data_IF_505227923003
#
_entry.id   IF_505227923003
#
_cell.length_a   1.000
_cell.length_b   1.000
_cell.length_c   1.000
_cell.angle_alpha   90.00
_cell.angle_beta   90.00
_cell.angle_gamma   90.00
#
_symmetry.space_group_name_H-M   'P 1'
#
loop_
_entity.id
_entity.type
_entity.pdbx_description
1 polymer ?
#
# COMPACT_ATOMS: atom_id res chain seq x y z
N UNK A 1 -18.25 -17.94 -39.47
CA UNK A 1 -19.63 -17.40 -39.43
C UNK A 1 -19.32 -16.60 -38.56
N UNK A 2 -20.24 -15.26 -39.00
CA UNK A 2 -20.75 -13.57 -38.70
C UNK A 2 -21.58 -14.70 -37.19
N UNK A 3 -21.08 -14.16 -36.22
CA UNK A 3 -22.28 -14.33 -34.71
C UNK A 3 -23.34 -13.26 -35.43
N UNK A 4 -24.70 -14.00 -35.16
CA UNK A 4 -25.99 -13.47 -35.41
C UNK A 4 -26.50 -12.38 -34.46
N UNK A 5 -25.48 -11.92 -33.49
CA UNK A 5 -25.93 -11.75 -32.22
C UNK A 5 -26.38 -9.66 -32.66
N UNK A 6 -27.55 -9.81 -31.79
CA UNK A 6 -28.12 -8.00 -32.09
C UNK A 6 -26.53 -6.94 -31.52
N UNK A 7 -26.53 -6.16 -32.26
CA UNK A 7 -25.06 -5.22 -32.03
C UNK A 7 -25.22 -4.63 -30.51
N UNK A 8 -26.14 -4.23 -30.21
CA UNK A 8 -26.67 -3.93 -29.39
C UNK A 8 -26.12 -4.81 -27.96
N UNK A 9 -26.66 -6.03 -28.04
CA UNK A 9 -26.91 -7.16 -27.31
C UNK A 9 -25.41 -7.19 -26.58
N UNK A 10 -24.32 -7.30 -28.00
CA UNK A 10 -23.14 -7.49 -28.19
C UNK A 10 -22.28 -6.04 -27.23
N UNK A 11 -22.63 -5.12 -27.48
CA UNK A 11 -21.98 -3.59 -26.77
C UNK A 11 -22.53 -3.33 -25.45
N UNK A 12 -23.51 -3.98 -25.01
CA UNK A 12 -23.67 -4.02 -23.65
C UNK A 12 -23.02 -4.88 -22.55
N UNK A 13 -22.75 -6.58 -23.12
CA UNK A 13 -21.82 -7.42 -22.81
C UNK A 13 -20.63 -6.48 -22.48
N UNK A 14 -20.06 -6.02 -23.53
CA UNK A 14 -18.81 -5.62 -23.63
C UNK A 14 -18.34 -4.46 -22.73
N UNK A 15 -19.71 -3.67 -22.59
CA UNK A 15 -19.39 -2.64 -21.29
C UNK A 15 -19.86 -3.06 -20.16
N UNK A 16 -20.78 -4.19 -19.77
CA UNK A 16 -20.55 -4.67 -18.76
C UNK A 16 -19.36 -5.49 -18.19
N UNK A 17 -18.75 -6.23 -19.07
CA UNK A 17 -17.36 -7.04 -18.70
C UNK A 17 -16.36 -6.10 -18.12
N UNK A 18 -16.38 -4.60 -18.92
CA UNK A 18 -15.68 -3.84 -18.72
C UNK A 18 -15.52 -2.89 -17.47
N UNK A 19 -17.06 -3.05 -17.08
CA UNK A 19 -17.44 -2.38 -16.07
C UNK A 19 -16.96 -3.27 -14.57
N UNK A 20 -17.29 -4.47 -14.58
CA UNK A 20 -16.71 -5.86 -13.85
C UNK A 20 -15.45 -5.82 -13.67
N UNK A 21 -14.55 -5.59 -15.03
CA UNK A 21 -12.93 -5.96 -14.60
C UNK A 21 -12.69 -4.11 -13.72
N UNK A 22 -13.36 -3.16 -14.62
CA UNK A 22 -12.74 -2.04 -13.60
C UNK A 22 -13.01 -2.13 -12.02
N UNK A 23 -14.16 -2.82 -11.38
CA UNK A 23 -14.50 -2.95 -10.14
C UNK A 23 -13.42 -4.00 -9.47
N UNK A 24 -13.28 -5.11 -10.20
CA UNK A 24 -12.16 -6.05 -9.55
C UNK A 24 -10.99 -5.66 -9.19
N UNK A 25 -10.40 -4.58 -10.00
CA UNK A 25 -8.78 -3.74 -10.14
C UNK A 25 -9.28 -2.81 -9.41
N UNK A 26 -10.02 -2.39 -9.29
CA UNK A 26 -10.49 -1.22 -8.14
C UNK A 26 -9.97 -1.62 -6.93
N UNK A 27 -10.77 -2.99 -6.38
CA UNK A 27 -10.75 -3.75 -5.24
C UNK A 27 -9.41 -4.40 -5.02
N UNK A 28 -9.08 -4.89 -6.33
CA UNK A 28 -7.41 -5.65 -6.10
C UNK A 28 -6.52 -4.27 -5.69
N UNK A 29 -6.27 -3.48 -5.98
CA UNK A 29 -5.44 -2.24 -6.15
C UNK A 29 -6.08 -1.06 -4.85
N UNK A 30 -7.27 -1.73 -4.63
CA UNK A 30 -7.85 -0.67 -3.25
C UNK A 30 -7.06 0.86 -3.72
N UNK A 31 -7.57 1.96 -2.18
CA UNK A 31 -7.64 3.18 -2.28
C UNK A 31 -6.53 3.60 -1.69
N UNK A 32 -5.31 3.36 -2.37
CA UNK A 32 -4.01 3.70 -1.99
C UNK A 32 -3.45 5.35 -1.41
N UNK A 33 -4.52 6.22 -2.21
CA UNK A 33 -4.61 7.39 -1.93
C UNK A 33 -4.98 7.66 -0.55
N UNK A 34 -6.46 7.08 -0.16
CA UNK A 34 -6.98 7.23 1.46
C UNK A 34 -5.87 6.63 2.38
N UNK A 35 -4.72 5.79 2.23
CA UNK A 35 -4.33 4.66 3.15
C UNK A 35 -2.96 5.67 3.37
N UNK A 36 -2.24 6.23 2.25
CA UNK A 36 -1.47 7.24 2.43
C UNK A 36 -1.46 7.99 3.48
N UNK A 37 -2.90 8.79 3.43
CA UNK A 37 -3.37 9.33 4.40
C UNK A 37 -3.73 9.74 5.58
N UNK A 38 -3.65 8.00 5.79
CA UNK A 38 -3.68 7.51 7.29
C UNK A 38 -2.32 7.12 8.14
N UNK A 39 -1.46 7.28 7.00
CA UNK A 39 0.34 7.37 7.77
C UNK A 39 0.99 7.60 8.96
N UNK A 40 0.22 8.72 8.78
CA UNK A 40 0.38 9.71 9.79
C UNK A 40 -0.10 9.27 11.39
N UNK A 41 -0.87 9.17 10.92
CA UNK A 41 -1.81 8.45 12.47
C UNK A 41 -1.43 7.58 12.49
N UNK A 42 -1.15 6.35 11.77
CA UNK A 42 -0.78 5.02 12.39
C UNK A 42 1.07 5.13 12.81
N UNK A 43 1.83 5.59 12.24
CA UNK A 43 2.57 5.95 12.69
C UNK A 43 2.88 6.90 14.70
N UNK A 44 1.52 7.87 14.73
CA UNK A 44 1.56 8.09 15.84
C UNK A 44 1.29 6.92 17.06
N UNK A 45 -0.18 5.91 16.56
CA UNK A 45 -0.84 5.16 17.58
C UNK A 45 0.77 4.09 17.56
N UNK A 46 1.33 4.08 16.15
CA UNK A 46 2.97 2.79 16.78
C UNK A 46 3.71 2.93 18.33
N UNK A 47 3.94 4.60 17.94
CA UNK A 47 4.76 5.49 18.67
C UNK A 47 4.13 5.08 20.79
N UNK A 48 2.70 5.45 20.27
CA UNK A 48 1.51 5.20 21.49
C UNK A 48 1.86 3.60 22.25
N UNK A 49 1.48 2.98 21.69
CA UNK A 49 1.62 1.47 22.14
C UNK A 49 2.73 0.74 22.04
N UNK A 50 3.60 1.16 21.35
CA UNK A 50 5.06 0.53 21.36
C UNK A 50 6.20 1.29 21.82
N UNK A 51 6.55 2.37 22.62
CA UNK A 51 7.00 3.42 22.42
C UNK A 51 8.59 2.68 22.29
N UNK A 52 8.86 0.81 22.95
CA UNK A 52 10.23 0.80 22.02
C UNK A 52 10.67 0.52 20.37
N UNK A 53 9.26 0.62 19.89
CA UNK A 53 9.69 0.84 18.39
C UNK A 53 10.31 1.93 17.94
N UNK A 54 11.01 1.97 16.80
CA UNK A 54 11.60 3.01 16.14
C UNK A 54 10.36 3.60 14.56
N UNK A 55 10.11 4.51 14.56
CA UNK A 55 9.38 5.02 13.13
C UNK A 55 9.51 6.14 12.56
N UNK A 56 9.72 5.98 11.87
CA UNK A 56 10.43 7.05 10.98
C UNK A 56 9.47 7.62 9.86
N UNK A 57 8.75 8.77 9.57
CA UNK A 57 8.34 8.60 8.20
C UNK A 57 8.44 9.99 7.60
N UNK A 58 8.96 10.10 6.54
CA UNK A 58 9.50 11.11 5.44
C UNK A 58 8.39 12.00 4.27
N UNK A 59 8.22 12.99 4.27
CA UNK A 59 7.85 13.49 3.28
C UNK A 59 8.76 14.85 2.74
N UNK A 60 8.12 14.66 1.36
CA UNK A 60 8.70 16.03 0.96
C UNK A 60 8.41 17.44 1.72
N UNK A 61 8.95 18.83 1.84
CA UNK A 61 8.85 19.18 2.14
C UNK A 61 7.65 20.25 1.34
N UNK A 62 6.67 20.53 1.71
CA UNK A 62 5.29 21.29 1.18
C UNK A 62 5.83 22.11 0.01
N UNK A 63 5.39 22.06 -1.20
CA UNK A 63 5.65 23.36 -2.32
C UNK A 63 5.11 24.74 -1.83
N UNK A 64 5.62 25.46 -2.47
CA UNK A 64 5.19 26.58 -1.67
C UNK A 64 3.59 27.43 -2.89
N UNK A 65 2.67 27.46 -1.13
CA UNK A 65 1.49 27.74 -2.05
C UNK A 65 0.36 26.80 -2.12
N UNK A 66 1.00 25.53 -1.21
CA UNK A 66 0.06 24.22 -1.37
C UNK A 66 0.52 23.52 -0.19
N UNK A 67 -0.53 22.66 0.89
CA UNK A 67 -0.08 21.80 2.24
C UNK A 67 0.09 20.93 1.56
N UNK A 68 0.15 20.27 0.46
CA UNK A 68 0.05 18.81 -0.35
C UNK A 68 1.59 18.12 0.38
N UNK A 69 2.14 17.27 1.32
CA UNK A 69 2.80 16.94 1.43
C UNK A 69 3.23 15.03 0.52
N UNK A 70 4.09 15.38 -0.32
CA UNK A 70 4.63 13.69 -0.90
C UNK A 70 4.90 12.70 0.00
N UNK A 71 4.45 11.52 -0.32
CA UNK A 71 5.25 10.57 0.78
C UNK A 71 6.35 10.33 -0.23
N UNK A 72 7.60 9.75 0.61
CA UNK A 72 8.65 9.08 0.52
C UNK A 72 9.03 8.37 0.86
N UNK A 73 9.44 8.18 2.29
CA UNK A 73 9.56 6.79 2.94
C UNK A 73 9.41 6.29 4.30
N UNK A 74 8.78 5.20 4.61
CA UNK A 74 8.47 4.97 6.06
C UNK A 74 9.86 3.70 6.28
N UNK A 75 10.31 3.71 7.78
CA UNK A 75 10.83 3.14 8.39
C UNK A 75 10.17 2.42 9.69
N UNK A 76 9.88 1.16 9.85
CA UNK A 76 9.23 1.01 11.15
C UNK A 76 10.25 -0.19 11.36
N UNK A 77 10.95 -0.25 12.93
CA UNK A 77 11.47 -1.38 13.68
C UNK A 77 10.46 -1.47 14.98
N UNK A 78 10.15 -2.54 14.95
CA UNK A 78 9.10 -2.93 15.88
C UNK A 78 9.78 -3.07 17.28
N UNK A 79 9.85 -2.62 18.39
CA UNK A 79 10.91 -2.55 19.44
C UNK A 79 10.47 -4.08 19.99
N UNK A 80 9.16 -4.98 20.43
CA UNK A 80 8.80 -6.20 20.42
C UNK A 80 9.84 -7.17 19.71
N UNK A 81 9.41 -6.70 18.33
CA UNK A 81 9.91 -7.84 17.91
C UNK A 81 11.65 -7.87 17.34
N UNK A 82 12.26 -7.00 17.67
CA UNK A 82 13.69 -6.69 17.37
C UNK A 82 13.95 -7.55 18.52
N UNK A 83 13.66 -6.94 19.76
CA UNK A 83 13.84 -8.01 21.06
C UNK A 83 13.88 -9.28 20.96
N UNK A 84 12.52 -9.77 20.38
CA UNK A 84 12.32 -11.43 20.74
C UNK A 84 13.36 -12.18 19.45
N UNK A 85 13.82 -11.23 18.04
CA UNK A 85 14.65 -11.40 17.05
C UNK A 85 16.15 -11.57 17.98
N UNK A 86 16.19 -10.75 18.71
CA UNK A 86 17.92 -10.73 19.12
C UNK A 86 18.06 -11.91 19.74
N UNK A 87 17.10 -12.22 20.87
CA UNK A 87 17.07 -12.78 22.27
C UNK A 87 17.34 -14.47 22.06
N UNK A 88 16.06 -14.95 20.92
CA UNK A 88 16.41 -16.01 20.44
C UNK A 88 16.08 -16.73 18.83
N UNK A 89 15.98 -15.43 17.94
CA UNK A 89 15.91 -16.14 16.53
C UNK A 89 17.28 -15.54 15.78
N UNK A 90 17.82 -14.60 15.89
CA UNK A 90 19.16 -14.31 15.76
C UNK A 90 20.20 -15.45 15.13
N UNK A 91 20.48 -16.40 15.46
CA UNK A 91 21.03 -17.55 15.45
C UNK A 91 21.02 -18.09 13.75
N UNK A 92 19.28 -18.03 13.81
CA UNK A 92 18.46 -18.89 13.05
C UNK A 92 18.42 -18.25 11.38
N UNK A 93 18.20 -17.55 11.16
CA UNK A 93 17.82 -16.62 10.56
C UNK A 93 18.39 -15.44 8.96
N UNK A 94 18.73 -16.02 8.21
CA UNK A 94 19.36 -15.06 7.12
C UNK A 94 17.96 -13.78 6.46
N UNK A 95 18.40 -12.78 7.05
CA UNK A 95 17.04 -11.60 6.13
C UNK A 95 17.37 -11.67 4.95
N UNK A 96 16.61 -12.03 3.81
CA UNK A 96 16.56 -12.05 2.96
C UNK A 96 15.81 -10.99 2.40
N UNK A 97 16.39 -9.75 2.16
CA UNK A 97 15.44 -8.49 1.46
C UNK A 97 14.36 -8.77 0.51
N UNK A 98 13.29 -8.91 1.18
CA UNK A 98 11.95 -8.98 0.28
C UNK A 98 11.69 -7.52 -0.38
N UNK A 99 11.96 -7.26 -2.21
CA UNK A 99 11.37 -6.46 -2.50
C UNK A 99 9.45 -6.01 -2.91
N UNK A 100 8.87 -5.13 -1.73
CA UNK A 100 7.89 -5.16 -2.04
C UNK A 100 7.14 -4.31 -3.62
N UNK A 101 6.69 -4.87 -4.30
CA UNK A 101 6.56 -4.74 -5.80
C UNK A 101 5.11 -4.10 -5.95
N UNK A 102 4.64 -2.70 -5.66
CA UNK A 102 3.18 -2.55 -5.68
C UNK A 102 3.02 -1.74 -7.01
N UNK A 103 1.56 -1.22 -7.16
CA UNK A 103 1.58 -0.46 -8.53
C UNK A 103 1.82 0.36 -8.94
N UNK A 104 2.92 1.41 -7.73
CA UNK A 104 3.68 3.02 -8.20
C UNK A 104 5.07 2.00 -8.00
N UNK A 105 5.69 0.73 -8.44
CA UNK A 105 6.52 0.85 -7.89
C UNK A 105 7.36 -0.23 -6.48
N UNK A 106 8.63 0.37 -6.98
CA UNK A 106 9.71 0.06 -5.69
C UNK A 106 10.44 1.11 -5.58
#
# INVERSE_FOLDING_TARGET
>A
MNPTWPVKAFHARVVNDLKSMKKAKDNILGKHEEEFGKLNLYANELRREMPSSTIKLMTDPPEPGTDQRRFKRLYVCLGPLKEGFRDGCRPLLGLYGCHLRGPFGC
#
